data_IF_780370219268
#
_entry.id   IF_780370219268
#
_cell.length_a   1.000
_cell.length_b   1.000
_cell.length_c   1.000
_cell.angle_alpha   90.00
_cell.angle_beta   90.00
_cell.angle_gamma   90.00
#
_symmetry.space_group_name_H-M   'P 1'
#
loop_
_entity.id
_entity.type
_entity.pdbx_description
1 polymer ?
#
# COMPACT_ATOMS: atom_id res chain seq x y z
N UNK A 1 -23.39 17.38 7.59
CA UNK A 1 -23.52 16.48 6.12
C UNK A 1 -22.48 16.66 5.38
N UNK A 2 -21.25 16.40 5.81
CA UNK A 2 -19.66 16.85 5.02
C UNK A 2 -19.83 16.00 3.71
N UNK A 3 -20.24 16.79 2.83
CA UNK A 3 -20.01 16.73 1.00
C UNK A 3 -18.66 16.40 0.88
N UNK A 4 -17.66 15.49 0.92
CA UNK A 4 -16.44 15.40 0.33
C UNK A 4 -16.51 15.14 -1.27
N UNK A 5 -16.86 16.25 -1.77
CA UNK A 5 -17.05 16.01 -3.39
C UNK A 5 -15.18 15.69 -4.18
N UNK A 6 -14.67 15.64 -3.68
CA UNK A 6 -12.95 15.09 -4.02
C UNK A 6 -12.38 14.64 -2.87
N UNK A 7 -12.18 12.68 -3.03
CA UNK A 7 -10.80 12.54 -2.26
C UNK A 7 -9.71 13.00 -1.99
N UNK A 8 -9.08 13.37 -1.29
CA UNK A 8 -7.78 14.65 -1.56
C UNK A 8 -6.43 13.99 -2.22
N UNK A 9 -6.69 12.68 -2.24
CA UNK A 9 -5.56 12.08 -3.25
C UNK A 9 -5.36 11.74 -4.52
N UNK A 10 -6.98 12.00 -4.99
CA UNK A 10 -8.01 11.85 -6.03
C UNK A 10 -7.84 10.66 -6.66
N UNK A 11 -8.00 9.71 -5.59
CA UNK A 11 -8.13 8.30 -5.28
C UNK A 11 -9.59 8.09 -5.29
N UNK A 12 -10.25 7.50 -6.19
CA UNK A 12 -11.68 7.44 -6.23
C UNK A 12 -12.73 6.95 -4.81
N UNK A 13 -13.74 7.02 -5.01
CA UNK A 13 -14.38 6.83 -3.70
C UNK A 13 -14.72 5.27 -3.61
N UNK A 14 -14.35 4.48 -2.59
CA UNK A 14 -14.53 3.27 -2.73
C UNK A 14 -16.21 2.86 -1.80
N UNK A 15 -16.88 1.64 -2.23
CA UNK A 15 -18.10 1.54 -1.82
C UNK A 15 -17.69 0.36 -1.06
N UNK A 16 -18.47 0.09 0.23
CA UNK A 16 -18.50 -0.89 1.08
C UNK A 16 -19.27 -2.36 0.65
N UNK A 17 -18.22 -3.31 0.50
CA UNK A 17 -18.81 -4.47 0.33
C UNK A 17 -18.85 -5.57 1.34
N UNK A 18 -20.19 -6.01 1.68
CA UNK A 18 -20.37 -7.52 2.44
C UNK A 18 -20.28 -8.59 2.01
N UNK A 19 -19.63 -9.58 2.62
CA UNK A 19 -19.86 -11.27 1.87
C UNK A 19 -21.21 -11.41 2.79
N UNK A 20 -22.18 -12.03 2.35
CA UNK A 20 -23.41 -12.70 2.79
C UNK A 20 -22.75 -13.93 3.33
N UNK A 21 -21.97 -15.07 2.74
CA UNK A 21 -21.59 -16.27 2.76
C UNK A 21 -19.71 -16.29 3.02
N UNK A 22 -19.52 -17.55 3.89
CA UNK A 22 -18.16 -18.02 3.56
C UNK A 22 -17.93 -17.95 2.10
N UNK A 23 -18.17 -18.25 1.07
CA UNK A 23 -18.58 -18.73 -0.39
C UNK A 23 -17.97 -17.49 -0.66
N UNK A 24 -19.01 -16.46 -0.42
CA UNK A 24 -18.47 -15.16 -1.02
C UNK A 24 -17.54 -14.44 -0.78
N UNK A 25 -16.89 -14.89 0.53
CA UNK A 25 -16.27 -14.29 1.01
C UNK A 25 -14.63 -14.64 0.76
N UNK A 26 -14.39 -15.73 0.65
CA UNK A 26 -13.42 -16.48 -0.32
C UNK A 26 -13.27 -16.33 -1.84
N UNK A 27 -14.50 -16.13 -2.73
CA UNK A 27 -14.56 -15.52 -3.85
C UNK A 27 -13.88 -13.94 -4.20
N UNK A 28 -14.17 -13.28 -3.38
CA UNK A 28 -14.11 -11.86 -2.45
C UNK A 28 -12.09 -11.99 -2.48
N UNK A 29 -11.71 -12.87 -1.73
CA UNK A 29 -10.48 -12.84 -1.47
C UNK A 29 -9.42 -13.84 -2.24
N UNK A 30 -10.01 -14.73 -2.75
CA UNK A 30 -9.08 -15.46 -3.49
C UNK A 30 -9.07 -15.28 -4.80
N UNK A 31 -10.21 -15.24 -5.33
CA UNK A 31 -10.76 -15.87 -7.20
C UNK A 31 -10.81 -14.15 -8.33
N UNK A 32 -10.68 -13.48 -6.71
CA UNK A 32 -10.89 -11.93 -7.46
C UNK A 32 -10.89 -11.64 -8.78
N UNK A 33 -12.00 -11.72 -8.89
CA UNK A 33 -12.96 -10.78 -9.92
C UNK A 33 -12.26 -9.30 -9.83
N UNK A 34 -11.88 -8.90 -10.97
CA UNK A 34 -10.99 -7.15 -10.75
C UNK A 34 -12.34 -6.63 -10.70
N UNK A 35 -12.20 -6.05 -9.36
CA UNK A 35 -12.37 -5.25 -8.29
C UNK A 35 -11.88 -3.95 -8.01
N UNK A 36 -12.52 -2.65 -8.38
CA UNK A 36 -11.79 -1.56 -7.89
C UNK A 36 -12.69 -0.56 -7.47
N UNK A 37 -12.58 0.09 -6.78
CA UNK A 37 -13.22 1.30 -5.67
C UNK A 37 -14.09 0.38 -4.85
N UNK A 38 -13.45 -0.78 -4.23
CA UNK A 38 -14.29 -1.47 -3.09
C UNK A 38 -13.19 -1.68 -1.91
N UNK A 39 -14.20 -1.71 -0.66
CA UNK A 39 -13.63 -1.97 0.68
C UNK A 39 -14.50 -2.84 1.23
N UNK A 40 -14.17 -4.27 1.24
CA UNK A 40 -14.61 -5.37 2.51
C UNK A 40 -14.95 -4.60 4.18
N UNK A 41 -16.44 -4.66 4.15
CA UNK A 41 -16.65 -4.33 5.45
C UNK A 41 -17.71 -5.18 6.16
N UNK A 42 -18.41 -4.82 7.10
CA UNK A 42 -18.98 -6.11 8.21
C UNK A 42 -20.68 -5.61 7.66
N UNK A 43 -21.36 -6.26 8.40
CA UNK A 43 -22.94 -5.58 8.22
C UNK A 43 -23.34 -4.69 8.55
N UNK A 44 -22.43 -3.86 9.37
CA UNK A 44 -22.78 -2.65 9.81
C UNK A 44 -22.32 -1.12 8.76
N UNK A 45 -22.01 -1.82 8.00
CA UNK A 45 -21.05 -1.48 6.87
C UNK A 45 -19.48 -0.54 7.17
N UNK A 46 -18.89 -0.70 8.73
CA UNK A 46 -17.61 -0.22 9.01
C UNK A 46 -16.56 -1.34 8.07
N UNK A 47 -16.06 -0.44 7.64
CA UNK A 47 -14.37 -1.19 6.67
C UNK A 47 -13.85 -1.93 7.40
N UNK A 48 -13.10 -2.69 6.50
CA UNK A 48 -11.76 -3.98 7.44
C UNK A 48 -10.90 -3.11 7.76
N UNK A 49 -10.08 -2.56 8.58
CA UNK A 49 -9.07 -1.49 8.63
C UNK A 49 -7.77 -3.06 7.77
N UNK A 50 -7.54 -4.32 7.91
CA UNK A 50 -6.75 -4.62 7.61
C UNK A 50 -6.58 -5.20 6.36
N UNK A 51 -7.77 -5.45 5.37
CA UNK A 51 -7.23 -5.73 4.39
C UNK A 51 -8.84 -5.50 3.17
N UNK A 52 -9.10 -5.91 2.43
CA UNK A 52 -9.72 -5.75 1.40
C UNK A 52 -10.41 -4.65 0.67
N UNK A 53 -9.04 -3.46 0.80
CA UNK A 53 -9.09 -2.15 0.24
C UNK A 53 -8.57 -2.72 -1.35
N UNK A 54 -9.52 -2.69 -2.24
CA UNK A 54 -9.08 -3.19 -3.98
C UNK A 54 -9.31 -1.65 -4.73
N UNK A 55 -7.80 -1.46 -4.90
CA UNK A 55 -7.19 -0.28 -5.41
C UNK A 55 -6.57 -0.51 -6.76
N UNK A 56 -6.41 0.33 -7.76
CA UNK A 56 -5.85 0.31 -9.05
C UNK A 56 -4.06 0.62 -8.03
N UNK A 57 -3.43 -0.09 -9.46
CA UNK A 57 -1.81 0.20 -8.95
C UNK A 57 -1.42 1.81 -8.89
N UNK A 58 -1.99 2.46 -9.85
CA UNK A 58 -2.10 4.15 -9.99
C UNK A 58 -2.56 5.10 -8.49
N UNK A 59 -3.64 4.44 -8.00
CA UNK A 59 -3.89 4.95 -6.66
C UNK A 59 -2.89 4.15 -5.21
N UNK A 60 -2.62 3.15 -5.08
CA UNK A 60 -1.56 2.81 -4.93
C UNK A 60 -0.23 3.38 -4.74
N UNK A 61 0.27 4.06 -5.62
CA UNK A 61 1.43 4.68 -6.08
C UNK A 61 0.75 6.28 -5.13
N UNK A 62 -0.35 6.42 -5.69
CA UNK A 62 -0.55 8.01 -4.84
C UNK A 62 -0.82 7.94 -3.60
N UNK A 63 -0.87 6.28 -2.45
CA UNK A 63 -1.15 6.51 -1.31
C UNK A 63 0.33 6.30 -0.64
N UNK A 64 1.09 5.94 -1.78
CA UNK A 64 2.55 5.62 -1.11
C UNK A 64 3.16 7.27 -1.12
N UNK A 65 2.70 7.76 -1.93
CA UNK A 65 3.44 9.25 -2.70
C UNK A 65 3.24 10.09 -2.08
N UNK A 66 1.74 10.29 -0.88
CA UNK A 66 1.26 10.77 0.17
C UNK A 66 2.23 10.22 1.55
N UNK A 67 2.76 8.76 1.37
CA UNK A 67 3.22 8.81 2.40
C UNK A 67 4.53 9.42 2.64
N UNK A 68 5.60 9.01 1.64
CA UNK A 68 6.50 9.80 0.87
C UNK A 68 6.59 11.27 1.17
N UNK A 69 5.77 11.98 0.78
CA UNK A 69 5.52 13.48 1.44
C UNK A 69 5.31 13.73 2.75
N UNK A 70 5.05 12.91 3.49
CA UNK A 70 4.38 13.08 5.22
C UNK A 70 3.14 13.69 5.17
N UNK A 71 2.60 12.85 4.87
CA UNK A 71 1.02 13.31 5.14
C UNK A 71 0.24 14.49 3.89
N UNK A 72 1.43 14.98 3.66
CA UNK A 72 1.20 16.65 2.54
C UNK A 72 0.65 16.02 0.73
N UNK A 73 -0.62 17.03 0.90
CA UNK A 73 -0.58 16.32 -0.66
C UNK A 73 -1.25 17.50 -1.41
N UNK A 74 -0.70 17.88 -2.63
CA UNK A 74 -1.00 18.90 -3.17
C UNK A 74 -0.30 20.55 -2.27
N UNK A 75 0.43 20.58 -1.75
CA UNK A 75 0.85 21.79 -0.55
C UNK A 75 -0.24 21.66 0.50
N UNK A 76 -0.86 20.51 0.81
CA UNK A 76 -1.80 20.82 2.33
C UNK A 76 -1.44 19.56 2.94
N UNK A 77 -1.65 19.61 3.73
CA UNK A 77 -0.91 19.09 5.44
C UNK A 77 -2.11 18.29 5.64
N UNK A 78 -2.61 17.10 4.84
CA UNK A 78 -3.99 16.20 5.33
C UNK A 78 -4.07 15.60 6.55
N UNK A 79 -3.08 14.70 7.06
CA UNK A 79 -2.14 14.13 7.86
C UNK A 79 -1.05 14.36 8.22
N UNK A 80 -1.02 14.99 9.61
CA UNK A 80 0.52 15.16 10.60
C UNK A 80 1.64 14.31 10.30
N UNK A 81 2.46 15.00 9.89
CA UNK A 81 3.86 14.60 9.32
C UNK A 81 4.63 13.66 11.09
N UNK A 82 3.93 14.00 12.04
CA UNK A 82 4.18 13.27 12.81
C UNK A 82 3.72 12.15 13.14
N UNK A 83 2.03 12.01 12.69
CA UNK A 83 1.67 10.82 12.71
C UNK A 83 2.21 9.88 11.31
N UNK A 84 2.76 10.09 10.30
CA UNK A 84 3.39 9.78 9.50
C UNK A 84 4.63 9.01 10.12
N UNK A 85 5.35 9.30 10.95
CA UNK A 85 6.86 9.17 11.42
C UNK A 85 6.03 8.13 12.74
N UNK A 86 5.10 8.10 13.11
CA UNK A 86 4.79 7.19 14.31
C UNK A 86 4.41 6.05 14.15
N UNK A 87 3.49 6.21 12.27
CA UNK A 87 2.97 4.82 11.99
C UNK A 87 4.38 3.66 11.30
N UNK A 88 5.23 4.31 10.91
CA UNK A 88 6.20 3.76 10.06
C UNK A 88 7.57 3.45 11.59
N UNK A 89 7.31 3.91 12.63
CA UNK A 89 8.08 3.69 13.99
C UNK A 89 8.34 1.99 14.18
N UNK A 90 8.66 1.72 14.01
CA UNK A 90 9.12 0.06 14.22
C UNK A 90 8.93 -0.47 15.41
N UNK A 91 8.13 -1.21 15.43
CA UNK A 91 6.73 -1.89 17.27
C UNK A 91 7.10 -3.13 17.00
N UNK A 92 7.21 -3.75 16.76
CA UNK A 92 7.96 -5.28 16.57
C UNK A 92 9.04 -5.63 15.34
N UNK A 93 10.11 -6.61 15.98
CA UNK A 93 10.31 -7.02 14.94
C UNK A 93 9.92 -8.64 14.13
N UNK A 94 9.58 -8.92 13.21
CA UNK A 94 8.67 -9.82 12.71
C UNK A 94 10.05 -11.49 12.33
N UNK A 95 9.94 -12.69 13.15
CA UNK A 95 10.87 -13.75 12.27
C UNK A 95 11.63 -13.83 11.27
N UNK A 96 11.84 -15.21 10.52
CA UNK A 96 12.60 -15.35 9.40
C UNK A 96 11.72 -15.39 8.54
N UNK A 97 10.34 -15.46 8.81
CA UNK A 97 9.14 -15.72 7.19
C UNK A 97 9.29 -14.45 6.47
N UNK A 98 9.47 -13.10 7.80
CA UNK A 98 9.26 -12.03 6.69
C UNK A 98 10.62 -11.08 6.40
N UNK A 99 11.49 -12.05 6.51
CA UNK A 99 12.96 -11.67 6.40
C UNK A 99 13.79 -10.75 7.46
N UNK A 100 12.89 -10.43 8.86
CA UNK A 100 13.49 -9.85 9.80
C UNK A 100 13.14 -8.60 9.57
N UNK A 101 12.36 -7.77 8.28
CA UNK A 101 11.30 -6.44 8.79
C UNK A 101 10.90 -6.18 10.14
N UNK A 102 11.10 -5.12 10.69
CA UNK A 102 10.18 -4.80 11.16
C UNK A 102 8.86 -4.15 10.69
N UNK A 103 7.67 -4.21 11.78
CA UNK A 103 6.23 -3.47 11.71
C UNK A 103 5.98 -2.73 12.15
N UNK A 104 5.71 -1.64 11.29
CA UNK A 104 4.89 -0.21 12.45
C UNK A 104 3.36 -0.27 12.56
N UNK A 105 2.63 0.32 11.78
CA UNK A 105 0.87 0.60 11.70
C UNK A 105 0.90 0.19 10.28
N UNK A 106 0.59 -1.21 10.31
CA UNK A 106 0.07 -1.70 8.86
C UNK A 106 1.48 -1.62 7.56
N UNK A 107 2.46 -1.05 7.90
CA UNK A 107 3.32 -0.74 7.04
C UNK A 107 4.76 -1.56 7.95
N UNK A 108 5.65 -2.45 6.37
CA UNK A 108 6.89 -2.48 6.99
C UNK A 108 7.91 -1.91 6.98
N UNK A 109 8.52 -2.25 7.72
CA UNK A 109 9.87 -1.20 7.90
C UNK A 109 11.08 -2.40 7.14
N UNK A 110 11.23 -1.99 5.98
CA UNK A 110 12.18 -3.07 5.09
C UNK A 110 13.54 -3.05 5.42
N UNK A 111 13.26 -1.66 5.67
CA UNK A 111 15.58 -0.88 6.08
C UNK A 111 15.26 0.33 6.59
N UNK A 112 15.20 -0.32 7.79
CA UNK A 112 15.15 0.81 8.87
C UNK A 112 16.43 1.90 8.97
N UNK A 113 17.68 1.37 8.80
CA UNK A 113 18.84 2.23 8.47
C UNK A 113 18.51 3.72 7.19
N UNK A 114 17.81 3.16 6.24
CA UNK A 114 17.65 3.41 5.15
C UNK A 114 16.11 4.34 5.17
N UNK A 115 15.27 4.17 5.68
CA UNK A 115 13.74 4.21 6.42
C UNK A 115 12.95 3.75 4.96
N UNK A 116 12.89 2.81 4.55
CA UNK A 116 12.67 2.23 3.66
C UNK A 116 11.78 1.10 4.00
N UNK A 117 10.44 1.27 3.08
CA UNK A 117 9.14 0.87 4.09
C UNK A 117 8.00 0.46 3.03
N UNK A 118 7.42 -0.44 3.18
CA UNK A 118 6.28 -1.32 2.53
C UNK A 118 4.73 -1.67 3.03
N UNK A 119 3.86 -1.32 2.50
CA UNK A 119 2.69 -2.13 2.74
C UNK A 119 2.97 -3.30 1.73
N UNK A 120 2.13 -4.49 2.45
CA UNK A 120 2.42 -5.90 1.58
C UNK A 120 0.94 -6.14 1.80
N UNK A 121 0.40 -7.10 1.49
CA UNK A 121 -0.51 -7.32 1.04
C UNK A 121 -0.30 -9.29 0.99
N UNK A 122 -0.95 -9.93 1.17
CA UNK A 122 -0.46 -11.65 1.02
C UNK A 122 -1.22 -12.03 0.19
N UNK A 123 -1.49 -10.96 -0.83
CA UNK A 123 -2.03 -11.26 -2.56
C UNK A 123 -1.31 -10.90 -3.77
N UNK A 124 0.38 -10.39 -2.86
CA UNK A 124 1.59 -10.15 -3.48
C UNK A 124 1.45 -8.42 -4.05
N UNK A 125 0.30 -7.38 -3.68
CA UNK A 125 -0.04 -6.26 -3.75
C UNK A 125 1.68 -5.59 -2.75
N UNK A 126 1.74 -4.91 -3.30
CA UNK A 126 3.04 -3.39 -2.12
C UNK A 126 3.03 -2.48 -3.28
N UNK A 127 3.13 -1.92 -1.40
CA UNK A 127 3.72 -0.40 -2.14
C UNK A 127 4.91 0.04 -1.45
N UNK A 128 5.92 0.33 -2.37
CA UNK A 128 7.35 0.16 -2.08
C UNK A 128 8.07 1.93 -1.70
N UNK A 129 8.52 2.19 -0.76
CA UNK A 129 8.73 3.58 -0.79
C UNK A 129 9.89 3.98 -0.31
N UNK A 130 11.05 4.58 -1.12
CA UNK A 130 12.03 5.02 -0.85
C UNK A 130 12.47 6.28 -0.87
N UNK A 131 12.39 6.98 0.28
CA UNK A 131 12.92 7.88 0.65
C UNK A 131 13.71 8.83 -0.31
N UNK A 132 15.15 8.01 0.45
CA UNK A 132 16.18 8.44 -0.33
C UNK A 132 16.50 8.43 -1.61
N UNK A 133 15.44 7.66 -2.38
CA UNK A 133 15.54 8.10 -4.40
C UNK A 133 14.33 8.59 -4.58
N UNK A 134 13.46 9.36 -3.56
CA UNK A 134 12.32 10.29 -3.75
C UNK A 134 11.35 8.97 -4.56
N UNK A 135 11.28 7.71 -4.17
CA UNK A 135 10.54 7.00 -5.56
C UNK A 135 9.26 6.32 -4.52
N UNK A 136 8.45 5.88 -5.35
CA UNK A 136 7.21 4.82 -4.87
C UNK A 136 7.19 3.83 -5.71
N UNK A 137 7.14 2.88 -5.54
CA UNK A 137 6.86 1.54 -6.44
C UNK A 137 5.39 0.80 -6.47
N UNK A 138 4.26 0.89 -7.38
CA UNK A 138 3.11 0.05 -6.90
C UNK A 138 3.22 -0.99 -7.74
N UNK A 139 2.66 -2.09 -7.29
CA UNK A 139 2.91 -3.71 -7.40
C UNK A 139 1.15 -4.02 -7.42
N UNK A 140 0.87 -4.27 -8.18
CA UNK A 140 -0.92 -5.17 -8.20
C UNK A 140 -1.21 -6.38 -8.57
N UNK A 141 -1.19 -7.12 -7.64
CA UNK A 141 -1.03 -8.90 -8.20
C UNK A 141 -2.04 -9.70 -7.91
N UNK A 142 -2.15 -10.98 -8.33
CA UNK A 142 -2.89 -12.15 -8.09
C UNK A 142 -2.06 -12.81 -6.97
N UNK A 143 -3.35 -13.20 -6.11
CA UNK A 143 -2.81 -13.94 -4.78
C UNK A 143 -1.94 -15.32 -5.30
N UNK A 144 -0.91 -14.80 -4.24
CA UNK A 144 0.39 -15.83 -4.68
C UNK A 144 0.78 -16.27 -3.09
N UNK A 145 1.37 -17.18 -2.64
CA UNK A 145 1.72 -17.61 -1.54
C UNK A 145 4.16 -16.99 -1.54
N UNK A 146 4.23 -16.58 -0.60
CA UNK A 146 5.35 -15.99 -0.77
C UNK A 146 5.36 -14.62 -1.69
N UNK A 147 4.11 -13.43 -1.36
CA UNK A 147 4.31 -12.00 -1.30
C UNK A 147 5.88 -10.76 -1.21
N UNK A 148 6.80 -11.76 -0.17
CA UNK A 148 7.88 -11.11 -0.25
C UNK A 148 8.78 -11.16 -1.60
N UNK A 149 8.38 -12.31 -2.22
CA UNK A 149 8.83 -12.05 -3.57
C UNK A 149 8.56 -10.63 -4.31
N UNK A 150 7.69 -10.07 -4.33
CA UNK A 150 7.25 -9.03 -4.60
C UNK A 150 8.48 -7.76 -3.81
N UNK A 151 9.09 -7.67 -2.92
CA UNK A 151 9.87 -6.89 -2.61
C UNK A 151 10.95 -6.95 -3.04
N UNK A 152 11.26 -8.33 -3.28
CA UNK A 152 12.87 -8.51 -4.12
C UNK A 152 12.79 -8.39 -5.51
N UNK A 153 11.53 -8.50 -5.81
CA UNK A 153 11.62 -8.05 -7.78
C UNK A 153 11.85 -6.46 -7.39
N UNK A 154 11.31 -5.70 -6.82
CA UNK A 154 11.67 -4.39 -6.65
C UNK A 154 13.26 -4.04 -6.29
N UNK A 155 13.86 -4.17 -5.27
CA UNK A 155 14.66 -4.50 -5.08
C UNK A 155 16.12 -5.15 -6.37
N UNK A 156 15.54 -6.32 -6.58
CA UNK A 156 16.83 -6.64 -7.27
C UNK A 156 16.78 -6.51 -8.98
N UNK A 157 15.34 -6.79 -9.15
CA UNK A 157 15.14 -6.49 -10.60
C UNK A 157 14.57 -5.26 -11.12
N UNK A 158 14.21 -4.58 -10.24
CA UNK A 158 13.12 -3.17 -11.11
C UNK A 158 13.85 -2.19 -10.79
N UNK A 159 14.49 -1.98 -9.63
CA UNK A 159 15.19 -0.74 -9.14
C UNK A 159 17.07 -0.89 -10.15
N UNK A 160 17.81 -1.55 -10.56
CA UNK A 160 18.76 -1.83 -10.99
C UNK A 160 18.37 -1.34 -12.48
N UNK A 161 17.17 -1.46 -12.91
CA UNK A 161 16.74 -0.86 -14.08
C UNK A 161 16.76 0.84 -14.37
N UNK A 162 16.36 0.99 -13.66
CA UNK A 162 16.12 2.39 -13.52
C UNK A 162 17.19 3.18 -13.13
N UNK A 163 18.77 2.44 -12.59
CA UNK A 163 20.29 3.26 -12.76
C UNK A 163 20.85 3.29 -13.55
N UNK A 164 20.67 2.93 -14.94
CA UNK A 164 20.88 2.92 -15.98
C UNK A 164 20.03 3.91 -17.18
N UNK A 165 19.55 4.65 -16.76
CA UNK A 165 18.89 5.66 -17.27
C UNK A 165 18.88 6.84 -16.18
N UNK A 166 19.49 8.00 -16.74
CA UNK A 166 19.19 9.37 -16.17
C UNK A 166 18.76 10.31 -16.89
N UNK A 167 17.52 10.00 -17.58
CA UNK A 167 16.24 10.73 -17.76
C UNK A 167 15.62 9.59 -18.16
N UNK A 168 14.34 10.28 -17.38
CA UNK A 168 12.95 9.82 -17.80
C UNK A 168 12.56 10.79 -17.32
N UNK A 169 12.49 11.36 -18.36
CA UNK A 169 11.66 12.81 -18.45
C UNK A 169 9.92 12.28 -18.10
N UNK A 170 9.50 12.80 -17.01
CA UNK A 170 7.85 12.09 -17.10
C UNK A 170 7.60 12.84 -17.89
N UNK A 171 6.45 12.72 -18.63
CA UNK A 171 5.12 12.86 -19.74
C UNK A 171 3.88 12.99 -18.54
#
# INVERSE_FOLDING_TARGET
MYSCSRAPLGIAEHKNYFAESVEEHKHFTIDKAPRQNVWFADPLGIATPGYGLCMSASDMARLGQFCLQNGAWNGEQIVSAKWITEMLTPRAVEDVRFRGMHYGYLWWIVHPERNIYAAVGDSGNVIYVDPGRNMVAAVSSYFKPAVLDRVDFIENALLPTLRGNERIEMI
#
